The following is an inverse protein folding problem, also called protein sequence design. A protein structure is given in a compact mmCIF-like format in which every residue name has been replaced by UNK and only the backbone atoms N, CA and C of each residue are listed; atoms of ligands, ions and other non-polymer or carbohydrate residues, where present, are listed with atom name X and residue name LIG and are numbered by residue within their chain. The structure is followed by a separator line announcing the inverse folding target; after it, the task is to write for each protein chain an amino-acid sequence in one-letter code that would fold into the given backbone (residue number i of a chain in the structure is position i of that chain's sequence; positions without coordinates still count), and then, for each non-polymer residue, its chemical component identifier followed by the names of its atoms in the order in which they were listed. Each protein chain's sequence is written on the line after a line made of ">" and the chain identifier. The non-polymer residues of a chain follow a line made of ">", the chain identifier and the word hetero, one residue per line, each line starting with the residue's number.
data_IF_802715753069
#
_entry.id   IF_802715753069
#
_cell.length_a   1.000
_cell.length_b   1.000
_cell.length_c   1.000
_cell.angle_alpha   90.00
_cell.angle_beta   90.00
_cell.angle_gamma   90.00
#
_symmetry.space_group_name_H-M   'P 1'
#
loop_
_entity.id
_entity.type
_entity.pdbx_description
1 polymer ?
#
# COMPACT_ATOMS: atom_id res chain seq x y z
N UNK A 1 22.76 43.82 5.84
CA UNK A 1 23.39 43.30 7.37
C UNK A 1 22.96 42.33 7.79
N UNK A 2 21.61 42.70 8.75
CA UNK A 2 20.85 41.99 9.55
C UNK A 2 19.67 41.39 8.32
N UNK A 3 19.39 42.13 7.67
CA UNK A 3 18.32 40.89 6.53
C UNK A 3 18.81 39.72 5.91
N UNK A 4 20.04 40.05 5.33
CA UNK A 4 20.93 39.22 4.70
C UNK A 4 21.29 37.90 5.07
N UNK A 5 21.51 38.31 6.84
CA UNK A 5 21.44 36.79 7.26
C UNK A 5 20.33 36.30 7.70
N UNK A 6 19.60 36.84 8.16
CA UNK A 6 18.00 36.33 8.63
C UNK A 6 18.03 35.37 7.17
N UNK A 7 18.13 35.68 5.81
CA UNK A 7 17.59 34.99 4.67
C UNK A 7 18.87 34.08 4.44
N UNK A 8 20.12 34.33 4.66
CA UNK A 8 20.81 32.88 4.84
C UNK A 8 20.55 32.12 5.52
N UNK A 9 20.13 31.86 6.94
CA UNK A 9 19.85 31.14 8.09
C UNK A 9 18.34 30.59 7.84
N UNK A 10 17.31 31.10 7.21
CA UNK A 10 16.28 30.77 6.63
C UNK A 10 16.39 29.64 5.58
N UNK A 11 17.47 30.08 4.21
CA UNK A 11 17.62 29.27 3.33
C UNK A 11 18.34 28.36 3.61
N UNK A 12 18.90 28.14 4.45
CA UNK A 12 20.34 26.69 5.16
C UNK A 12 19.30 26.33 6.11
N UNK A 13 17.99 26.66 7.07
CA UNK A 13 17.17 25.50 7.58
C UNK A 13 16.44 24.83 6.26
N UNK A 14 15.48 25.82 5.26
CA UNK A 14 14.88 25.20 4.53
C UNK A 14 15.90 23.83 3.82
N UNK A 15 16.76 24.24 3.47
CA UNK A 15 17.97 23.23 2.49
C UNK A 15 18.08 21.95 3.55
N UNK A 16 18.26 22.36 4.76
CA UNK A 16 18.54 20.98 5.68
C UNK A 16 17.03 20.42 5.86
N UNK A 17 16.26 21.08 5.97
CA UNK A 17 14.72 20.23 6.47
C UNK A 17 14.81 19.06 4.88
N UNK A 18 15.10 19.80 3.33
CA UNK A 18 14.75 18.93 2.32
C UNK A 18 15.99 18.08 2.43
N UNK A 19 16.87 18.18 2.69
CA UNK A 19 18.00 17.37 2.50
C UNK A 19 17.60 15.83 3.64
N UNK A 20 17.08 16.52 4.63
CA UNK A 20 16.69 15.32 6.00
C UNK A 20 15.66 14.67 5.40
N UNK A 21 14.58 15.09 4.74
CA UNK A 21 12.70 14.50 4.04
C UNK A 21 13.82 13.58 3.06
N UNK A 22 14.94 14.23 2.33
CA UNK A 22 15.62 13.29 0.91
C UNK A 22 16.07 11.96 1.91
N UNK A 23 16.67 12.29 2.62
CA UNK A 23 17.79 10.97 3.05
C UNK A 23 17.35 10.50 3.93
N UNK A 24 15.86 10.53 4.47
CA UNK A 24 15.34 9.63 5.08
C UNK A 24 14.31 8.54 4.56
N UNK A 25 14.13 9.74 3.28
CA UNK A 25 13.25 8.78 1.82
C UNK A 25 14.47 7.97 1.51
N UNK A 26 15.39 7.67 0.87
CA UNK A 26 16.42 7.11 0.57
C UNK A 26 16.91 5.92 1.23
N UNK A 27 17.11 6.44 2.61
CA UNK A 27 17.50 5.33 3.59
C UNK A 27 16.68 4.12 3.87
N UNK A 28 14.99 4.98 3.62
CA UNK A 28 14.02 3.87 4.14
C UNK A 28 14.07 2.49 3.21
N UNK A 29 14.39 3.17 2.22
CA UNK A 29 14.48 2.16 0.64
C UNK A 29 15.46 0.99 0.27
N UNK A 30 16.56 1.91 0.97
CA UNK A 30 18.05 0.81 0.72
C UNK A 30 17.61 -0.20 2.03
N UNK A 31 16.95 0.14 3.17
CA UNK A 31 16.51 -0.40 4.44
C UNK A 31 15.49 -1.63 4.27
N UNK A 32 14.42 -1.19 3.42
CA UNK A 32 13.41 -2.03 2.71
C UNK A 32 13.99 -3.00 1.50
N UNK A 33 15.70 -3.00 1.13
CA UNK A 33 16.25 -3.40 0.25
C UNK A 33 14.91 -3.07 -1.33
N UNK A 34 14.69 -2.02 -1.65
CA UNK A 34 13.79 -1.86 -2.69
C UNK A 34 14.93 -0.80 -3.32
N UNK A 35 16.33 -1.42 -3.53
CA UNK A 35 17.29 -0.68 -4.11
C UNK A 35 18.27 -2.03 -5.23
N UNK A 36 19.10 -1.54 -5.72
CA UNK A 36 20.34 -2.52 -6.17
C UNK A 36 21.37 -2.37 -5.28
N UNK A 37 21.78 -1.67 -4.03
CA UNK A 37 22.64 -1.59 -3.09
C UNK A 37 22.57 -3.35 -2.56
N UNK A 38 24.17 -3.55 -2.27
CA UNK A 38 23.96 -5.00 -1.20
C UNK A 38 23.09 -4.69 0.16
N UNK A 39 22.79 -6.20 0.65
CA UNK A 39 21.50 -6.06 1.45
C UNK A 39 22.85 -5.83 3.04
N UNK A 40 23.93 -6.09 3.23
CA UNK A 40 25.10 -5.86 3.87
C UNK A 40 24.26 -4.27 4.39
N UNK A 41 24.35 -3.54 3.50
CA UNK A 41 23.98 -1.71 3.60
C UNK A 41 22.47 -1.81 4.69
N UNK A 42 21.70 -2.82 4.78
CA UNK A 42 20.66 -2.50 5.07
C UNK A 42 20.04 -2.06 6.80
N UNK A 43 21.39 -2.55 7.28
CA UNK A 43 21.22 -2.09 8.95
C UNK A 43 21.65 -1.09 9.10
N UNK A 44 22.94 -0.20 8.20
CA UNK A 44 23.14 0.68 8.76
C UNK A 44 22.09 2.14 8.04
N UNK A 45 21.59 1.66 6.50
CA UNK A 45 20.42 2.51 6.39
C UNK A 45 19.25 2.38 7.24
N UNK A 46 18.67 1.77 7.31
CA UNK A 46 17.74 1.46 9.05
C UNK A 46 18.36 2.71 10.05
N UNK A 47 19.22 2.22 10.72
CA UNK A 47 19.74 3.80 11.29
C UNK A 47 20.02 4.93 11.36
N UNK A 48 20.69 5.19 9.80
CA UNK A 48 20.41 6.31 8.99
C UNK A 48 18.96 6.74 8.69
N UNK A 49 17.99 6.46 8.59
CA UNK A 49 16.57 6.27 8.16
C UNK A 49 15.88 7.19 10.11
N UNK A 50 16.49 6.37 11.04
CA UNK A 50 15.84 6.35 11.94
C UNK A 50 16.60 7.99 12.92
N UNK A 51 17.63 8.05 12.43
CA UNK A 51 18.20 9.53 12.45
C UNK A 51 18.07 10.62 12.02
N UNK A 52 17.41 10.53 10.69
CA UNK A 52 17.06 11.57 9.50
C UNK A 52 15.42 11.26 9.91
N UNK A 53 14.83 10.28 10.45
CA UNK A 53 13.46 10.69 10.55
C UNK A 53 13.31 11.15 12.56
N UNK A 54 14.47 11.19 13.41
CA UNK A 54 14.88 12.17 14.87
C UNK A 54 15.26 13.24 13.91
N UNK A 55 16.01 13.86 13.21
CA UNK A 55 15.61 15.25 12.68
C UNK A 55 14.85 15.85 12.13
N UNK A 56 13.77 14.92 12.09
CA UNK A 56 12.21 15.64 11.45
C UNK A 56 11.76 15.98 12.24
N UNK A 57 12.17 15.39 13.52
CA UNK A 57 10.73 15.90 14.78
C UNK A 57 10.04 14.23 14.78
N UNK A 58 10.09 13.16 13.88
CA UNK A 58 8.83 12.28 13.34
C UNK A 58 9.06 11.28 15.05
N UNK A 59 10.19 11.31 15.46
CA UNK A 59 10.03 10.27 17.09
C UNK A 59 9.42 11.25 18.45
N UNK A 60 8.99 12.33 18.04
CA UNK A 60 8.41 13.15 19.14
C UNK A 60 6.97 12.78 19.23
N UNK A 61 6.35 12.66 20.50
CA UNK A 61 4.66 12.58 20.34
C UNK A 61 4.11 13.36 19.64
N UNK A 62 2.86 12.66 18.83
CA UNK A 62 2.17 14.03 17.89
C UNK A 62 1.49 15.23 18.46
N UNK A 63 1.81 14.96 19.79
CA UNK A 63 1.24 16.56 20.71
C UNK A 63 2.64 17.97 21.24
N UNK A 64 3.39 16.91 20.52
CA UNK A 64 5.19 17.81 20.38
C UNK A 64 4.78 19.51 19.64
N UNK A 65 4.90 20.50 20.08
CA UNK A 65 4.94 21.64 19.34
C UNK A 65 6.14 21.80 18.11
N UNK A 66 7.36 21.18 18.44
CA UNK A 66 8.15 21.28 17.83
C UNK A 66 7.94 19.84 16.49
N UNK A 67 7.76 19.21 16.75
CA UNK A 67 7.12 18.47 15.59
C UNK A 67 5.86 18.96 14.72
N UNK A 68 5.26 19.69 15.64
CA UNK A 68 4.44 20.41 14.76
C UNK A 68 4.46 21.07 13.95
N UNK A 69 5.17 22.20 14.11
CA UNK A 69 6.12 23.26 13.85
C UNK A 69 6.82 22.67 12.89
N UNK A 70 7.82 21.88 12.56
CA UNK A 70 8.09 20.99 11.67
C UNK A 70 7.33 20.90 10.29
N UNK A 71 6.24 19.76 10.97
CA UNK A 71 4.94 19.31 9.69
C UNK A 71 4.35 20.68 9.12
N UNK A 72 4.11 21.29 9.48
CA UNK A 72 3.35 22.60 9.23
C UNK A 72 4.38 23.09 8.17
N UNK A 73 5.41 23.39 8.81
CA UNK A 73 6.38 23.86 7.62
C UNK A 73 7.03 23.15 6.36
N UNK A 74 6.98 21.90 6.55
CA UNK A 74 7.20 21.11 5.37
C UNK A 74 5.69 21.46 4.77
N UNK A 75 4.52 21.05 5.10
CA UNK A 75 3.38 21.43 4.68
C UNK A 75 3.36 22.33 3.45
N UNK A 76 3.39 23.62 4.17
CA UNK A 76 3.51 25.15 3.86
C UNK A 76 4.87 25.11 2.59
N UNK A 77 6.22 24.46 2.83
CA UNK A 77 6.94 24.78 1.77
C UNK A 77 6.36 23.52 0.76
N UNK A 78 5.79 22.44 0.48
CA UNK A 78 5.77 21.60 -0.45
C UNK A 78 6.44 20.34 -0.18
N UNK A 79 7.11 19.95 0.78
CA UNK A 79 8.52 19.29 1.04
C UNK A 79 8.36 18.15 2.03
N UNK A 80 7.35 17.92 2.04
CA UNK A 80 6.94 16.84 3.25
C UNK A 80 7.08 15.44 2.59
N UNK A 81 7.65 15.20 1.30
CA UNK A 81 7.92 14.04 0.79
C UNK A 81 8.95 14.30 -0.26
N UNK A 82 10.40 13.57 -0.18
CA UNK A 82 11.22 14.04 -1.13
C UNK A 82 11.80 13.03 -2.27
N UNK A 83 12.25 12.88 -3.06
CA UNK A 83 12.62 12.04 -4.06
C UNK A 83 12.21 10.27 -4.27
N UNK A 84 12.25 9.40 -3.11
CA UNK A 84 12.00 8.38 -2.93
C UNK A 84 10.16 8.03 -3.12
N UNK A 85 9.29 9.18 -2.98
CA UNK A 85 8.16 9.32 -3.58
C UNK A 85 8.00 8.34 -5.06
N UNK A 86 8.97 8.61 -5.39
CA UNK A 86 8.94 8.48 -6.82
C UNK A 86 9.57 7.00 -7.08
N UNK A 87 10.15 6.77 -6.54
CA UNK A 87 10.73 5.03 -6.76
C UNK A 87 9.60 4.21 -6.88
N UNK A 88 10.32 2.86 -7.27
CA UNK A 88 8.91 1.96 -7.37
C UNK A 88 9.22 1.35 -6.36
N UNK A 89 8.52 1.55 -5.53
CA UNK A 89 8.42 0.93 -4.15
C UNK A 89 7.04 0.56 -3.85
N UNK A 90 6.17 0.15 -4.91
CA UNK A 90 4.81 -0.97 -4.24
C UNK A 90 4.72 -1.51 -3.10
N UNK A 91 4.03 -0.57 -2.17
CA UNK A 91 3.54 -1.56 -0.93
C UNK A 91 3.28 -2.87 -0.93
N UNK A 92 3.30 -3.78 -0.16
CA UNK A 92 2.03 -4.92 0.20
C UNK A 92 0.69 -4.55 0.04
N UNK A 93 0.43 -4.73 -0.67
CA UNK A 93 -1.66 -4.50 -0.69
C UNK A 93 -2.30 -5.80 -0.73
N UNK A 94 -3.63 -5.69 -0.47
CA UNK A 94 -4.25 -7.10 -0.47
C UNK A 94 -5.12 -6.64 -1.70
N UNK A 95 -5.56 -8.56 -1.99
CA UNK A 95 -5.81 -8.46 -3.26
C UNK A 95 -7.34 -9.69 -3.26
N UNK A 96 -8.16 -9.45 -4.24
CA UNK A 96 -9.60 -10.06 -3.83
C UNK A 96 -9.44 -10.55 -5.41
N UNK A 97 -9.06 -12.13 -5.36
CA UNK A 97 -9.62 -13.02 -6.53
C UNK A 97 -10.79 -13.71 -6.49
N UNK A 98 -11.67 -13.40 -7.52
CA UNK A 98 -12.72 -14.27 -7.97
C UNK A 98 -12.31 -15.07 -8.98
N UNK A 99 -12.27 -16.73 -8.71
CA UNK A 99 -12.33 -17.45 -9.25
C UNK A 99 -13.93 -17.94 -9.82
N UNK A 100 -14.13 -18.25 -11.21
CA UNK A 100 -15.64 -18.45 -11.85
C UNK A 100 -15.51 -19.74 -12.31
N UNK A 101 -16.52 -20.67 -11.81
CA UNK A 101 -15.86 -21.87 -12.23
C UNK A 101 -17.34 -22.26 -13.17
N UNK A 102 -17.11 -22.72 -14.15
CA UNK A 102 -17.91 -23.03 -15.68
C UNK A 102 -19.02 -24.20 -15.29
N UNK A 103 -20.40 -24.49 -16.04
CA UNK A 103 -20.15 -25.73 -16.17
C UNK A 103 -19.38 -27.15 -17.55
N UNK A 104 -18.92 -26.17 -18.34
CA UNK A 104 -17.57 -26.96 -18.72
C UNK A 104 -16.39 -27.47 -18.24
N UNK A 105 -16.06 -27.09 -17.17
CA UNK A 105 -15.21 -26.65 -16.32
C UNK A 105 -14.03 -25.86 -16.36
N UNK A 106 -13.91 -25.15 -17.17
CA UNK A 106 -13.50 -23.45 -17.08
C UNK A 106 -13.18 -22.86 -15.91
N UNK A 107 -11.99 -22.89 -15.67
CA UNK A 107 -11.72 -21.54 -14.02
C UNK A 107 -11.26 -20.18 -15.28
N UNK A 108 -12.07 -19.20 -14.95
CA UNK A 108 -11.56 -17.61 -15.56
C UNK A 108 -11.16 -16.97 -13.73
N UNK A 109 -10.28 -16.23 -13.90
CA UNK A 109 -9.74 -15.69 -12.56
C UNK A 109 -10.35 -14.02 -13.06
N UNK A 110 -10.96 -13.72 -12.02
CA UNK A 110 -11.17 -12.03 -12.17
C UNK A 110 -11.49 -11.26 -10.53
N UNK A 111 -10.83 -9.87 -11.59
CA UNK A 111 -10.67 -9.08 -10.28
C UNK A 111 -12.48 -8.03 -10.36
N UNK A 112 -12.88 -7.76 -8.84
CA UNK A 112 -14.00 -7.18 -8.84
C UNK A 112 -13.59 -5.74 -10.41
N UNK A 113 -14.99 -6.00 -11.20
CA UNK A 113 -15.27 -5.06 -12.35
C UNK A 113 -15.51 -3.05 -11.33
N UNK A 114 -14.86 -2.25 -11.71
CA UNK A 114 -15.23 -1.25 -11.09
C UNK A 114 -15.57 0.10 -12.24
N UNK A 115 -16.62 0.81 -11.79
CA UNK A 115 -16.89 1.86 -13.02
C UNK A 115 -16.15 3.04 -12.23
N UNK A 116 -14.74 3.02 -12.67
CA UNK A 116 -13.98 4.57 -12.75
C UNK A 116 -13.46 4.33 -11.41
N UNK A 117 -12.11 5.07 -11.91
CA UNK A 117 -10.93 5.69 -10.78
C UNK A 117 -11.48 5.84 -9.31
N UNK A 118 -12.65 6.67 -9.01
CA UNK A 118 -12.79 7.01 -7.92
C UNK A 118 -13.59 5.93 -7.07
N UNK A 119 -13.84 4.38 -8.11
CA UNK A 119 -14.63 3.50 -7.50
C UNK A 119 -13.55 2.53 -7.20
N UNK A 120 -12.65 2.90 -7.63
CA UNK A 120 -11.08 1.69 -7.71
C UNK A 120 -10.39 2.02 -6.66
N UNK A 121 -10.60 3.08 -5.92
CA UNK A 121 -10.05 3.77 -4.60
C UNK A 121 -10.66 3.57 -3.69
N UNK A 122 -12.03 3.12 -3.76
CA UNK A 122 -13.10 2.84 -2.66
C UNK A 122 -13.11 1.47 -2.15
N UNK A 123 -12.87 0.53 -3.21
CA UNK A 123 -12.33 -0.81 -3.24
C UNK A 123 -10.91 -1.06 -2.86
N UNK A 124 -9.96 -0.41 -2.89
CA UNK A 124 -8.93 -0.60 -2.33
C UNK A 124 -8.61 0.01 -0.63
N UNK A 125 -9.45 0.88 -0.39
CA UNK A 125 -9.71 1.21 0.88
C UNK A 125 -10.72 -0.14 1.88
N UNK A 126 -11.47 -0.67 0.97
CA UNK A 126 -12.36 -1.54 1.55
C UNK A 126 -11.19 -3.05 1.41
N UNK A 127 -11.16 -3.42 1.03
CA UNK A 127 -9.30 -4.19 0.55
C UNK A 127 -8.58 -4.25 2.14
N UNK A 128 -8.22 -3.27 2.18
CA UNK A 128 -7.26 -2.97 3.04
C UNK A 128 -7.87 -2.96 4.63
N UNK A 129 -9.31 -2.83 4.74
CA UNK A 129 -10.27 -3.43 6.09
C UNK A 129 -10.79 -4.17 6.37
N UNK A 130 -11.05 -5.31 5.16
CA UNK A 130 -11.28 -6.22 5.04
C UNK A 130 -10.01 -7.13 5.72
N UNK A 131 -8.83 -6.79 5.63
CA UNK A 131 -7.96 -7.64 6.39
C UNK A 131 -7.26 -7.66 7.82
N UNK A 132 -8.05 -6.59 8.77
CA UNK A 132 -8.46 -6.45 10.07
C UNK A 132 -9.41 -6.86 10.55
N UNK A 133 -9.40 -7.43 11.79
CA UNK A 133 -9.97 -8.49 12.38
C UNK A 133 -11.42 -8.34 12.60
N UNK A 134 -11.34 -7.14 13.30
CA UNK A 134 -12.67 -5.98 13.50
C UNK A 134 -13.46 -6.19 12.15
N UNK A 135 -13.43 -6.65 11.24
CA UNK A 135 -14.17 -6.61 9.75
C UNK A 135 -14.55 -8.27 9.95
N UNK A 136 -14.07 -8.96 10.43
CA UNK A 136 -14.09 -10.62 10.66
C UNK A 136 -15.44 -10.74 10.01
N UNK A 137 -17.22 -10.08 11.25
CA UNK A 137 -18.06 -10.69 11.16
C UNK A 137 -19.14 -10.18 9.87
N UNK A 138 -18.02 -9.37 9.06
CA UNK A 138 -19.36 -8.84 7.58
C UNK A 138 -18.07 -9.25 6.56
N UNK A 139 -17.29 -9.72 6.37
CA UNK A 139 -16.31 -10.17 5.62
C UNK A 139 -17.08 -10.99 4.62
N UNK A 140 -17.82 -12.09 4.74
CA UNK A 140 -18.68 -12.88 4.08
C UNK A 140 -19.52 -12.06 3.13
N UNK A 141 -20.14 -11.21 4.06
CA UNK A 141 -21.48 -10.24 3.71
C UNK A 141 -20.71 -9.50 2.57
N UNK A 142 -19.29 -9.04 2.70
CA UNK A 142 -19.19 -7.46 1.50
C UNK A 142 -18.57 -8.27 0.81
N UNK A 143 -18.00 -9.66 0.77
CA UNK A 143 -17.44 -10.24 -0.06
C UNK A 143 -18.38 -10.84 -1.24
N UNK A 144 -19.39 -11.55 -0.67
CA UNK A 144 -20.61 -11.55 -1.30
C UNK A 144 -20.81 -10.96 -2.19
N UNK A 145 -21.19 -9.45 -1.83
CA UNK A 145 -22.04 -8.38 -2.61
C UNK A 145 -20.72 -8.42 -3.77
N UNK A 146 -19.51 -8.12 -3.63
CA UNK A 146 -18.51 -8.05 -4.80
C UNK A 146 -18.64 -9.15 -5.81
N UNK A 147 -18.64 -10.63 -5.32
CA UNK A 147 -18.64 -11.81 -6.10
C UNK A 147 -20.41 -11.49 -6.75
N UNK A 148 -21.46 -10.96 -6.03
CA UNK A 148 -22.83 -10.64 -6.62
C UNK A 148 -22.84 -10.24 -7.78
N UNK A 149 -22.04 -8.78 -7.97
CA UNK A 149 -21.81 -7.99 -9.17
C UNK A 149 -20.65 -8.57 -10.34
N UNK A 150 -19.95 -9.30 -10.28
CA UNK A 150 -19.27 -10.20 -10.97
C UNK A 150 -20.22 -11.38 -11.81
N UNK A 151 -21.02 -11.81 -10.84
CA UNK A 151 -21.94 -12.97 -10.94
C UNK A 151 -22.76 -12.24 -12.03
N UNK A 152 -23.40 -11.42 -12.01
CA UNK A 152 -24.12 -11.01 -12.90
C UNK A 152 -23.98 -10.41 -14.14
N UNK A 153 -23.11 -10.40 -14.81
CA UNK A 153 -22.05 -10.26 -15.69
C UNK A 153 -21.95 -11.48 -16.77
N UNK A 154 -21.41 -12.71 -15.60
CA UNK A 154 -21.13 -13.79 -15.79
C UNK A 154 -22.18 -14.99 -15.28
N UNK A 155 -23.15 -15.22 -15.92
CA UNK A 155 -24.84 -15.53 -15.47
C UNK A 155 -24.32 -17.68 -15.77
N UNK A 156 -23.48 -17.89 -16.59
CA UNK A 156 -23.51 -19.11 -16.74
C UNK A 156 -22.24 -19.79 -15.61
N UNK A 157 -22.15 -19.05 -14.81
CA UNK A 157 -21.19 -19.91 -13.80
C UNK A 157 -21.76 -19.99 -13.09
N UNK A 158 -21.57 -21.19 -12.45
CA UNK A 158 -21.93 -22.41 -11.55
C UNK A 158 -21.75 -22.10 -9.95
N UNK A 159 -20.36 -21.62 -10.06
CA UNK A 159 -19.69 -21.09 -8.81
C UNK A 159 -18.45 -20.14 -8.97
N UNK A 160 -18.77 -19.33 -7.87
CA UNK A 160 -17.50 -18.16 -7.44
C UNK A 160 -16.77 -18.44 -6.30
N UNK A 161 -15.72 -18.54 -6.46
CA UNK A 161 -14.95 -19.18 -4.90
C UNK A 161 -14.07 -17.14 -5.15
N UNK A 162 -14.38 -16.91 -3.95
CA UNK A 162 -13.71 -15.53 -3.63
C UNK A 162 -12.37 -15.85 -2.92
N UNK A 163 -11.24 -15.44 -3.62
CA UNK A 163 -9.46 -15.77 -2.36
C UNK A 163 -9.10 -14.50 -2.37
N UNK A 164 -8.91 -13.88 -0.66
CA UNK A 164 -8.47 -12.94 -0.25
C UNK A 164 -7.31 -12.59 0.18
N UNK A 165 -6.10 -12.39 -0.24
CA UNK A 165 -4.50 -12.24 0.79
C UNK A 165 -4.13 -11.19 0.47
N UNK A 166 -2.41 -11.32 0.81
CA UNK A 166 -1.87 -10.40 0.82
C UNK A 166 -0.92 -10.53 -0.29
N UNK A 167 -0.74 -9.50 -1.25
CA UNK A 167 0.39 -9.74 -1.99
C UNK A 167 1.56 -8.38 -1.44
N UNK A 168 2.73 -9.67 -1.46
CA UNK A 168 3.72 -8.79 -1.80
C UNK A 168 4.59 -9.05 -3.07
N UNK A 169 4.83 -7.66 -3.26
CA UNK A 169 6.33 -7.59 -4.28
C UNK A 169 7.45 -7.98 -4.27
N UNK A 170 7.86 -8.94 -5.24
CA UNK A 170 9.07 -9.10 -5.39
C UNK A 170 10.41 -7.76 -5.15
N UNK A 171 11.14 -8.03 -4.03
CA UNK A 171 11.75 -6.99 -3.87
C UNK A 171 13.94 -6.97 -4.89
N UNK A 172 13.71 -5.36 -5.22
CA UNK A 172 14.25 -5.16 -6.21
C UNK A 172 15.19 -6.61 -7.00
N UNK A 173 16.09 -7.21 -6.19
CA UNK A 173 16.97 -8.63 -6.42
C UNK A 173 16.25 -9.65 -6.76
N UNK A 174 15.01 -9.79 -6.44
CA UNK A 174 13.98 -11.17 -6.45
C UNK A 174 13.48 -10.84 -8.13
N UNK A 175 13.49 -9.22 -7.95
CA UNK A 175 12.18 -9.14 -9.59
C UNK A 175 13.53 -9.48 -10.93
N UNK A 176 14.89 -8.87 -10.60
CA UNK A 176 16.22 -9.12 -11.43
C UNK A 176 16.33 -11.11 -12.24
N UNK A 177 16.06 -11.76 -10.66
CA UNK A 177 15.95 -12.89 -11.08
C UNK A 177 14.98 -13.49 -10.97
N UNK A 178 13.82 -12.74 -12.18
CA UNK A 178 12.51 -13.20 -12.37
C UNK A 178 11.39 -13.82 -11.71
N UNK A 179 11.82 -13.65 -10.00
CA UNK A 179 10.50 -13.81 -9.65
C UNK A 179 9.35 -12.77 -9.23
N UNK A 180 8.20 -13.41 -9.69
CA UNK A 180 6.80 -12.84 -9.47
C UNK A 180 6.59 -12.25 -8.18
N UNK A 181 5.18 -11.94 -8.02
CA UNK A 181 4.69 -11.14 -7.19
C UNK A 181 4.15 -12.36 -5.92
N UNK A 182 4.19 -12.36 -4.53
CA UNK A 182 3.95 -13.37 -3.94
C UNK A 182 2.50 -13.24 -3.35
N UNK A 183 1.34 -14.18 -3.15
CA UNK A 183 0.17 -14.36 -2.98
C UNK A 183 0.50 -14.76 -1.68
N UNK A 184 0.11 -14.19 -0.46
CA UNK A 184 -0.44 -15.40 0.45
C UNK A 184 -1.79 -15.00 1.33
N UNK A 185 -2.67 -16.27 0.85
CA UNK A 185 -3.77 -16.45 0.98
C UNK A 185 -4.60 -16.36 2.87
N UNK A 186 -5.43 -15.47 2.77
CA UNK A 186 -6.11 -15.25 4.44
C UNK A 186 -7.05 -15.74 4.32
N UNK A 187 -8.09 -15.59 3.83
CA UNK A 187 -9.67 -16.32 3.62
C UNK A 187 -10.15 -16.30 2.14
N UNK A 188 -10.70 -17.91 2.38
CA UNK A 188 -11.76 -17.76 0.95
C UNK A 188 -13.17 -18.17 1.34
N UNK A 189 -14.05 -18.01 0.23
CA UNK A 189 -15.51 -17.83 0.44
C UNK A 189 -15.96 -18.56 -0.95
N UNK A 190 -16.50 -19.40 -0.64
CA UNK A 190 -17.37 -20.35 -2.00
C UNK A 190 -18.65 -20.10 -1.87
N UNK A 191 -19.33 -19.33 -2.88
CA UNK A 191 -20.55 -18.88 -3.15
C UNK A 191 -21.06 -19.62 -4.62
N UNK A 192 -22.38 -20.01 -4.25
CA UNK A 192 -23.29 -20.90 -5.09
C UNK A 192 -24.34 -20.09 -5.04
N UNK A 193 -25.13 -20.46 -6.73
CA UNK A 193 -26.67 -20.49 -6.75
C UNK A 193 -27.41 -21.24 -6.11
N UNK A 194 -28.48 -21.34 -5.11
CA UNK A 194 -29.29 -22.22 -4.52
C UNK A 194 -30.00 -22.33 -5.49
N UNK A 195 -29.67 -23.36 -5.86
CA UNK A 195 -30.82 -24.77 -6.90
C UNK A 195 -32.01 -23.95 -6.02
N UNK A 196 -33.29 -22.93 -7.04
CA UNK A 196 -34.24 -23.27 -6.26
C UNK A 196 -34.85 -23.92 -6.03
N UNK A 197 -34.96 -24.52 -4.55
CA UNK A 197 -36.28 -25.08 -3.83
C UNK A 197 -37.76 -25.13 -4.75
N UNK A 198 -38.16 -26.28 -5.44
CA UNK A 198 -39.23 -26.17 -6.12
C UNK A 198 -40.55 -26.16 -4.69
N UNK A 199 -40.88 -24.74 -4.56
CA UNK A 199 -42.10 -25.03 -3.96
C UNK A 199 -42.97 -25.91 -4.85
#
# INVERSE_FOLDING_TARGET
>A
MFSERIRVVWFGIHFFLITAVCFAGLFSLIADGATMLPSALEPNARKAEIAAAWLLGKQAGASSPARQGIATYLHAAGIQAGYAFFAPNIPSYHRLTLELFYDDGRIEHESPRLRGKAAARRLESLLDRLADERYEPIREVLVKMLALSVWRQHSDVKKIRAVFGSVTPPGMTEFEHGKAETFEPMFSFDFSLREGGKR
#
